data_IF_304130927756
#
_entry.id   IF_304130927756
#
_cell.length_a   1.000
_cell.length_b   1.000
_cell.length_c   1.000
_cell.angle_alpha   90.00
_cell.angle_beta   90.00
_cell.angle_gamma   90.00
#
_symmetry.space_group_name_H-M   'P 1'
#
loop_
_entity.id
_entity.type
_entity.pdbx_description
1 polymer ?
#
# COMPACT_ATOMS: atom_id res chain seq x y z
N UNK A 1 -27.12 -19.60 21.19
CA UNK A 1 -27.01 -18.44 22.12
C UNK A 1 -25.23 -18.37 22.48
N UNK A 2 -24.23 -17.76 21.49
CA UNK A 2 -24.12 -16.49 20.92
C UNK A 2 -24.03 -15.90 21.92
N UNK A 3 -22.76 -15.39 22.36
CA UNK A 3 -22.40 -14.06 22.12
C UNK A 3 -20.89 -13.92 21.51
N UNK A 4 -20.88 -13.09 20.73
CA UNK A 4 -19.56 -12.54 19.78
C UNK A 4 -18.93 -11.70 19.45
N UNK A 5 -17.93 -11.81 20.51
CA UNK A 5 -17.03 -10.51 21.29
C UNK A 5 -16.22 -10.48 20.14
N UNK A 6 -16.29 -9.77 18.97
CA UNK A 6 -15.39 -9.22 18.15
C UNK A 6 -13.92 -8.54 18.74
N UNK A 7 -12.99 -9.41 18.12
CA UNK A 7 -11.86 -8.54 18.77
C UNK A 7 -11.00 -7.81 17.59
N UNK A 8 -11.61 -5.96 17.84
CA UNK A 8 -11.11 -5.43 17.13
C UNK A 8 -9.83 -5.43 17.32
N UNK A 9 -9.36 -5.61 15.75
CA UNK A 9 -7.81 -5.64 15.38
C UNK A 9 -7.86 -4.27 14.86
N UNK A 10 -7.19 -2.95 15.99
CA UNK A 10 -6.73 -2.15 15.77
C UNK A 10 -5.50 -1.40 16.32
N UNK A 11 -4.73 -0.82 15.13
CA UNK A 11 -3.40 -0.42 15.41
C UNK A 11 -3.13 0.54 17.00
N UNK A 12 -3.56 0.09 17.71
CA UNK A 12 -3.77 1.60 19.07
C UNK A 12 -2.88 1.56 19.82
N UNK A 13 -1.24 0.95 19.60
CA UNK A 13 -0.36 0.70 20.60
C UNK A 13 0.64 1.93 20.80
N UNK A 14 0.53 2.46 19.92
CA UNK A 14 1.11 3.92 19.86
C UNK A 14 1.15 5.25 20.06
N UNK A 15 -0.35 5.09 20.27
CA UNK A 15 -1.62 6.45 20.94
C UNK A 15 -1.53 6.41 21.93
N UNK A 16 -1.78 4.97 22.77
CA UNK A 16 -2.43 5.02 24.17
C UNK A 16 -1.26 5.37 24.85
N UNK A 17 0.29 4.87 24.67
CA UNK A 17 1.16 5.44 25.47
C UNK A 17 1.99 6.39 25.38
N UNK A 18 1.85 7.11 24.86
CA UNK A 18 1.93 8.87 24.52
C UNK A 18 1.17 9.71 25.44
N UNK A 19 -0.32 8.88 25.71
CA UNK A 19 -1.19 9.59 26.11
C UNK A 19 -0.70 9.24 27.76
N UNK A 20 -0.32 7.54 27.87
CA UNK A 20 -0.43 7.27 29.67
C UNK A 20 1.11 8.43 30.17
N UNK A 21 1.87 8.32 29.28
CA UNK A 21 3.37 8.84 29.68
C UNK A 21 2.78 10.39 30.08
N UNK A 22 2.03 11.47 29.00
CA UNK A 22 1.27 12.57 29.07
C UNK A 22 0.63 12.94 30.93
N UNK A 23 -0.41 11.44 30.52
CA UNK A 23 -0.95 11.89 31.95
C UNK A 23 -0.07 11.14 33.48
N UNK A 24 0.93 10.56 33.26
CA UNK A 24 1.82 10.43 33.92
C UNK A 24 2.80 11.52 35.30
N UNK A 25 2.88 12.53 33.59
CA UNK A 25 3.59 13.86 34.00
C UNK A 25 2.86 15.00 34.46
N UNK A 26 1.57 14.81 33.86
CA UNK A 26 0.02 15.94 34.59
C UNK A 26 -0.21 15.59 35.92
N UNK A 27 0.24 14.07 35.71
CA UNK A 27 0.15 13.65 38.25
C UNK A 27 1.46 14.17 38.26
N UNK A 28 2.46 14.04 38.09
CA UNK A 28 3.38 14.35 38.86
C UNK A 28 3.31 16.41 38.70
N UNK A 29 2.99 17.24 37.80
CA UNK A 29 2.57 18.16 38.38
C UNK A 29 1.38 19.22 38.98
N UNK A 30 0.61 18.21 38.75
CA UNK A 30 -0.58 18.27 39.67
C UNK A 30 -0.75 17.87 41.41
N UNK A 31 0.67 17.32 41.46
CA UNK A 31 1.53 17.12 42.75
C UNK A 31 2.84 17.87 43.60
N UNK A 32 3.29 18.74 42.42
CA UNK A 32 4.35 19.50 42.50
C UNK A 32 3.71 21.14 43.37
N UNK A 33 5.00 21.68 44.02
CA UNK A 33 4.88 23.26 44.02
C UNK A 33 5.95 23.98 43.30
N UNK A 34 6.04 25.20 43.34
CA UNK A 34 6.46 25.91 42.01
C UNK A 34 8.08 25.84 41.53
N UNK A 35 9.22 25.26 42.89
CA UNK A 35 10.40 24.58 42.38
C UNK A 35 10.38 23.41 41.96
N UNK A 36 9.27 22.47 42.70
CA UNK A 36 9.32 21.09 42.16
C UNK A 36 9.23 21.02 40.48
N UNK A 37 7.93 21.83 40.51
CA UNK A 37 7.17 21.84 39.16
C UNK A 37 8.80 22.50 38.16
N UNK A 38 9.47 23.28 38.42
CA UNK A 38 10.25 23.76 37.41
C UNK A 38 11.46 22.49 37.13
N UNK A 39 11.82 21.98 38.33
CA UNK A 39 12.97 20.89 38.20
C UNK A 39 12.12 19.78 37.07
N UNK A 40 10.85 19.38 37.61
CA UNK A 40 9.95 18.33 37.03
C UNK A 40 9.96 18.59 35.27
N UNK A 41 9.61 19.96 35.04
CA UNK A 41 10.01 20.73 33.49
C UNK A 41 11.25 20.30 33.02
N UNK A 42 12.06 20.61 33.85
CA UNK A 42 13.77 20.80 33.22
C UNK A 42 13.78 19.44 32.68
N UNK A 43 13.53 18.22 33.30
CA UNK A 43 14.01 17.29 33.51
C UNK A 43 13.24 16.08 32.50
N UNK A 44 11.55 16.60 31.96
CA UNK A 44 11.03 16.52 31.20
C UNK A 44 11.55 16.86 29.70
N UNK A 45 11.80 18.10 29.75
CA UNK A 45 12.25 18.44 28.14
C UNK A 45 13.25 18.73 27.99
N UNK A 46 14.85 18.37 29.05
CA UNK A 46 16.03 18.77 28.89
C UNK A 46 15.93 20.32 29.33
N UNK A 47 15.64 21.28 30.07
CA UNK A 47 15.12 22.46 29.67
C UNK A 47 16.03 23.03 31.31
N UNK A 48 16.95 22.08 31.38
CA UNK A 48 18.18 22.84 32.22
C UNK A 48 18.79 23.95 32.16
N UNK A 49 18.71 24.88 33.44
CA UNK A 49 19.61 26.27 32.23
C UNK A 49 20.74 25.65 31.93
N UNK A 50 21.33 26.78 31.09
CA UNK A 50 22.62 26.64 30.05
C UNK A 50 23.76 26.63 31.29
N UNK A 51 23.86 25.48 31.87
CA UNK A 51 25.10 25.15 32.48
C UNK A 51 26.76 25.92 31.60
N UNK A 52 26.44 25.74 30.37
CA UNK A 52 27.51 26.19 29.43
C UNK A 52 27.60 27.70 29.17
N UNK A 53 26.77 28.62 30.05
CA UNK A 53 27.07 30.19 29.74
C UNK A 53 28.24 30.52 30.45
N UNK A 54 28.27 29.88 31.40
CA UNK A 54 29.81 30.07 31.95
C UNK A 54 30.88 29.71 32.02
N UNK A 55 31.65 30.22 30.88
CA UNK A 55 32.90 30.20 31.00
C UNK A 55 33.79 30.53 31.62
N UNK A 56 34.80 30.21 32.26
CA UNK A 56 36.11 30.47 33.01
C UNK A 56 36.87 30.77 31.69
N UNK A 57 36.55 32.12 31.66
CA UNK A 57 37.67 33.19 30.52
C UNK A 57 38.97 33.44 31.56
N UNK A 58 39.63 32.92 31.97
CA UNK A 58 41.03 33.27 32.58
C UNK A 58 41.33 34.89 31.98
N UNK A 59 40.68 35.74 31.18
CA UNK A 59 40.90 36.86 30.75
C UNK A 59 39.51 37.03 29.89
N UNK A 60 39.16 38.48 30.54
CA UNK A 60 38.12 39.01 29.91
C UNK A 60 38.46 39.48 28.41
N UNK A 61 38.03 39.11 27.13
CA UNK A 61 38.62 39.69 25.99
C UNK A 61 37.61 41.38 25.90
N UNK A 62 37.97 42.16 25.12
CA UNK A 62 37.84 43.18 25.14
C UNK A 62 36.50 43.22 23.87
N UNK A 63 35.54 43.89 24.08
CA UNK A 63 34.36 44.02 23.44
C UNK A 63 34.47 45.01 21.87
N UNK A 64 35.81 45.15 21.20
CA UNK A 64 35.76 44.97 19.97
C UNK A 64 36.59 43.76 19.25
N UNK A 65 37.19 42.91 20.57
CA UNK A 65 37.22 41.72 19.90
C UNK A 65 36.26 41.26 19.04
N UNK A 66 36.54 40.70 17.44
CA UNK A 66 36.31 39.96 16.44
C UNK A 66 36.30 38.67 17.17
N UNK A 67 35.27 37.83 17.46
CA UNK A 67 34.85 36.24 17.64
C UNK A 67 35.18 35.43 16.58
N UNK A 68 35.47 35.54 15.45
CA UNK A 68 36.37 35.35 14.12
C UNK A 68 37.76 35.31 14.47
N UNK A 69 38.61 35.69 15.11
CA UNK A 69 40.09 36.14 15.26
C UNK A 69 40.35 36.27 16.60
N UNK A 70 39.64 35.79 17.56
CA UNK A 70 39.78 35.38 19.02
C UNK A 70 40.11 34.07 19.66
N UNK A 71 40.87 33.83 20.45
CA UNK A 71 40.97 32.57 20.70
C UNK A 71 39.91 31.44 21.18
N UNK A 72 39.86 30.45 20.45
CA UNK A 72 38.35 29.73 21.02
C UNK A 72 38.84 29.71 22.63
N UNK A 73 37.09 29.71 22.92
CA UNK A 73 37.13 29.83 24.51
C UNK A 73 37.22 28.35 24.73
N UNK A 74 38.48 28.25 25.89
CA UNK A 74 38.01 26.79 26.66
C UNK A 74 36.58 26.41 27.30
N UNK A 75 35.85 26.08 26.19
CA UNK A 75 34.58 25.42 26.90
C UNK A 75 35.28 24.30 28.00
N UNK A 76 34.86 24.29 29.49
CA UNK A 76 34.89 23.05 29.85
C UNK A 76 34.45 21.43 29.42
N UNK A 77 35.28 20.47 29.42
CA UNK A 77 35.00 19.70 28.64
C UNK A 77 33.57 19.30 29.35
N UNK A 78 32.22 19.28 29.14
CA UNK A 78 31.51 18.60 29.42
C UNK A 78 31.85 17.17 30.55
N UNK A 79 31.07 16.46 31.86
CA UNK A 79 31.21 15.31 31.89
C UNK A 79 30.29 14.86 31.01
N UNK A 80 30.29 14.38 30.02
CA UNK A 80 29.35 13.54 29.50
C UNK A 80 29.19 12.69 30.39
N UNK A 81 28.18 12.78 30.93
CA UNK A 81 27.46 11.77 32.05
C UNK A 81 26.86 10.83 30.60
N UNK A 82 27.00 9.73 30.61
CA UNK A 82 26.93 8.84 29.82
C UNK A 82 25.06 9.18 29.02
N UNK A 83 25.33 8.38 27.93
CA UNK A 83 23.82 8.11 26.78
C UNK A 83 22.40 8.23 28.39
N UNK A 84 21.70 9.47 28.68
CA UNK A 84 20.57 9.12 28.68
C UNK A 84 19.84 8.07 28.16
N UNK A 85 19.65 6.92 29.74
CA UNK A 85 19.10 5.70 29.59
C UNK A 85 17.38 5.88 28.06
N UNK A 86 17.71 5.53 27.16
CA UNK A 86 16.64 5.83 26.01
C UNK A 86 15.76 4.41 26.26
N UNK A 87 14.41 5.05 26.60
CA UNK A 87 13.91 3.37 26.71
C UNK A 87 13.58 2.98 25.60
N UNK A 88 13.70 1.29 26.10
CA UNK A 88 13.90 0.45 24.94
C UNK A 88 12.98 0.65 24.00
N UNK A 89 13.46 0.89 22.72
CA UNK A 89 12.59 0.24 21.46
C UNK A 89 12.16 -1.18 21.91
N UNK A 90 10.26 -1.03 21.80
CA UNK A 90 9.72 -2.15 22.03
C UNK A 90 10.28 -3.09 20.46
N UNK A 91 10.21 -4.36 21.05
CA UNK A 91 10.72 -5.36 19.14
C UNK A 91 8.89 -5.45 18.76
N UNK A 92 8.64 -5.29 17.82
CA UNK A 92 8.23 -5.68 17.17
C UNK A 92 7.95 -6.45 16.11
N UNK A 93 9.26 -7.19 16.35
CA UNK A 93 9.24 -8.15 15.23
C UNK A 93 7.99 -9.53 14.87
N UNK A 94 7.51 -9.62 15.46
CA UNK A 94 6.10 -10.55 15.57
C UNK A 94 5.27 -9.82 14.89
N UNK A 95 5.05 -8.30 15.27
CA UNK A 95 3.81 -8.08 14.50
C UNK A 95 4.09 -7.84 13.14
N UNK A 96 5.16 -7.21 12.38
CA UNK A 96 5.43 -7.15 11.18
C UNK A 96 5.58 -8.44 10.38
N UNK A 97 6.11 -9.75 11.19
CA UNK A 97 5.86 -10.70 10.82
C UNK A 97 4.69 -11.49 10.16
N UNK A 98 3.91 -10.98 10.89
CA UNK A 98 1.99 -11.30 11.19
C UNK A 98 1.66 -10.91 9.73
N UNK A 99 2.40 -8.99 9.81
CA UNK A 99 1.40 -8.41 8.75
C UNK A 99 2.42 -8.65 7.30
N UNK A 100 3.17 -9.26 7.32
CA UNK A 100 3.75 -9.55 5.89
C UNK A 100 3.16 -10.82 5.42
N UNK A 101 3.35 -11.97 6.25
CA UNK A 101 2.45 -12.91 6.07
C UNK A 101 1.14 -12.58 5.52
N UNK A 102 0.21 -12.12 6.00
CA UNK A 102 -1.24 -11.82 5.35
C UNK A 102 -0.82 -11.06 4.50
N UNK A 103 0.29 -9.88 4.29
CA UNK A 103 -0.25 -9.20 2.50
C UNK A 103 0.44 -10.20 1.49
N UNK A 104 1.24 -11.64 2.11
CA UNK A 104 1.80 -12.46 1.05
C UNK A 104 0.48 -13.53 0.58
N UNK A 105 0.11 -13.64 1.89
CA UNK A 105 -1.57 -14.78 1.19
C UNK A 105 -2.04 -14.00 0.99
N UNK A 106 -2.36 -12.78 0.86
CA UNK A 106 -3.31 -11.80 -0.04
C UNK A 106 -2.72 -11.96 -1.75
N UNK A 107 -2.22 -11.63 -1.58
CA UNK A 107 -0.88 -11.41 -2.87
C UNK A 107 -1.06 -13.19 -3.30
N UNK A 108 -1.06 -13.83 -2.55
CA UNK A 108 -1.00 -15.55 -3.44
C UNK A 108 -2.50 -15.42 -3.95
N UNK A 109 -3.71 -15.11 -2.94
CA UNK A 109 -5.15 -15.39 -3.27
C UNK A 109 -5.42 -14.58 -5.04
N UNK A 110 -5.14 -13.21 -5.07
CA UNK A 110 -5.36 -12.47 -5.66
C UNK A 110 -4.15 -13.09 -7.52
N UNK A 111 -3.16 -13.68 -7.54
CA UNK A 111 -2.54 -14.13 -8.19
C UNK A 111 -3.14 -15.58 -8.96
N UNK A 112 -3.97 -16.15 -7.66
CA UNK A 112 -4.04 -17.48 -8.05
C UNK A 112 -6.30 -16.97 -8.66
N UNK A 113 -6.29 -16.42 -8.49
CA UNK A 113 -7.95 -15.78 -9.06
C UNK A 113 -7.96 -15.27 -10.22
N UNK A 114 -6.67 -14.24 -10.62
CA UNK A 114 -6.08 -13.94 -11.93
C UNK A 114 -6.16 -14.81 -13.00
N UNK A 115 -5.39 -16.12 -12.26
CA UNK A 115 -4.76 -17.03 -13.18
C UNK A 115 -6.45 -18.18 -13.51
N UNK A 116 -6.83 -18.28 -12.57
CA UNK A 116 -8.53 -18.81 -13.08
C UNK A 116 -8.98 -18.00 -13.73
N UNK A 117 -9.07 -16.58 -13.68
CA UNK A 117 -10.01 -15.67 -14.68
C UNK A 117 -9.36 -16.22 -16.06
N UNK A 118 -7.84 -16.25 -16.05
CA UNK A 118 -7.02 -16.54 -17.66
C UNK A 118 -7.42 -17.89 -18.28
N UNK A 119 -7.79 -18.73 -17.47
CA UNK A 119 -8.09 -20.21 -17.74
C UNK A 119 -9.31 -20.23 -18.21
N UNK A 120 -10.19 -19.39 -17.70
CA UNK A 120 -11.76 -19.33 -17.87
C UNK A 120 -12.30 -18.81 -18.61
N UNK A 121 -11.68 -17.68 -19.00
CA UNK A 121 -12.11 -17.19 -20.41
C UNK A 121 -11.02 -17.13 -21.89
N UNK A 122 -9.80 -18.43 -21.42
CA UNK A 122 -9.12 -18.55 -23.06
C UNK A 122 -9.83 -19.28 -23.74
N UNK A 123 -11.47 -19.41 -23.90
CA UNK A 123 -11.93 -20.21 -24.50
C UNK A 123 -13.13 -20.02 -25.20
N UNK A 124 -13.34 -18.57 -24.86
CA UNK A 124 -14.54 -17.88 -25.27
C UNK A 124 -16.06 -18.67 -24.57
N UNK A 125 -16.31 -18.89 -23.67
CA UNK A 125 -17.24 -20.14 -23.20
C UNK A 125 -18.50 -18.95 -23.03
N UNK A 126 -19.56 -19.75 -23.04
CA UNK A 126 -21.16 -18.89 -23.04
C UNK A 126 -21.57 -18.53 -21.33
N UNK A 127 -21.03 -19.55 -20.79
CA UNK A 127 -21.44 -20.22 -19.02
C UNK A 127 -20.18 -20.51 -18.87
N UNK A 128 -19.56 -19.49 -17.42
CA UNK A 128 -18.54 -19.71 -17.01
C UNK A 128 -18.79 -19.93 -14.86
N UNK A 129 -18.27 -20.78 -14.40
CA UNK A 129 -18.18 -20.68 -13.16
C UNK A 129 -16.64 -20.62 -12.25
N UNK A 130 -17.05 -19.33 -12.00
CA UNK A 130 -15.59 -18.83 -11.45
C UNK A 130 -15.80 -18.55 -10.02
N UNK A 131 -14.91 -18.77 -8.73
CA UNK A 131 -14.39 -18.52 -7.24
C UNK A 131 -14.97 -16.95 -7.25
N UNK A 132 -15.31 -16.93 -5.89
CA UNK A 132 -15.96 -14.91 -5.70
C UNK A 132 -14.43 -14.38 -5.75
N UNK A 133 -13.30 -14.61 -5.32
CA UNK A 133 -12.29 -13.66 -5.60
C UNK A 133 -11.49 -13.80 -7.41
N UNK A 134 -12.18 -14.86 -7.78
CA UNK A 134 -11.55 -14.51 -9.48
C UNK A 134 -12.84 -13.41 -9.97
N UNK A 135 -14.20 -13.62 -9.69
CA UNK A 135 -15.19 -12.83 -9.87
C UNK A 135 -15.01 -11.19 -9.71
N UNK A 136 -14.53 -11.29 -8.22
CA UNK A 136 -13.78 -9.85 -7.62
C UNK A 136 -12.67 -9.28 -8.56
N UNK A 137 -11.49 -9.69 -8.92
CA UNK A 137 -10.87 -9.64 -9.59
C UNK A 137 -11.60 -9.40 -11.66
N UNK A 138 -12.19 -10.09 -11.98
CA UNK A 138 -12.90 -9.81 -12.95
C UNK A 138 -13.65 -8.52 -13.09
N UNK A 139 -14.32 -8.45 -12.29
CA UNK A 139 -15.03 -7.09 -11.79
C UNK A 139 -14.32 -5.72 -12.11
N UNK A 140 -13.21 -5.89 -11.55
CA UNK A 140 -12.20 -5.09 -11.19
C UNK A 140 -11.42 -4.51 -12.51
N UNK A 141 -11.08 -6.01 -13.51
CA UNK A 141 -10.99 -5.09 -14.79
C UNK A 141 -11.56 -5.01 -15.58
N UNK A 142 -13.10 -5.34 -15.68
CA UNK A 142 -13.74 -4.98 -16.29
C UNK A 142 -14.14 -3.75 -16.06
N UNK A 143 -14.69 -3.39 -15.02
CA UNK A 143 -15.00 -1.37 -14.66
C UNK A 143 -13.38 -0.81 -15.28
N UNK A 144 -12.22 -0.98 -15.53
CA UNK A 144 -11.07 -0.60 -15.25
C UNK A 144 -11.37 -0.57 -17.23
N UNK A 145 -11.71 -1.33 -17.65
CA UNK A 145 -11.63 -1.48 -19.17
C UNK A 145 -12.89 -0.32 -19.64
N UNK A 146 -13.76 -0.74 -18.96
CA UNK A 146 -14.52 0.49 -19.28
C UNK A 146 -14.43 1.96 -18.60
N UNK A 147 -13.50 1.79 -17.79
CA UNK A 147 -13.09 3.39 -17.04
C UNK A 147 -12.33 4.16 -18.51
N UNK A 148 -11.27 3.14 -18.80
CA UNK A 148 -10.58 3.60 -20.14
C UNK A 148 -10.82 3.95 -21.23
N UNK A 149 -12.37 3.20 -21.61
CA UNK A 149 -12.70 3.23 -23.28
C UNK A 149 -13.16 4.49 -23.37
N UNK A 150 -13.01 5.29 -24.72
CA UNK A 150 -13.26 5.88 -25.52
C UNK A 150 -14.85 5.63 -26.21
N UNK A 151 -15.97 6.21 -26.14
CA UNK A 151 -17.49 5.96 -26.96
C UNK A 151 -16.87 5.58 -28.45
N UNK A 152 -15.57 5.87 -29.02
CA UNK A 152 -15.68 5.14 -30.34
C UNK A 152 -14.88 4.17 -30.59
N UNK A 153 -14.30 3.57 -29.39
CA UNK A 153 -13.60 2.34 -29.40
C UNK A 153 -14.62 1.40 -29.41
N UNK A 154 -14.23 0.57 -30.81
CA UNK A 154 -14.57 -0.78 -30.99
C UNK A 154 -14.44 -1.92 -30.03
N UNK A 155 -13.20 -1.61 -29.11
CA UNK A 155 -12.80 -2.61 -28.51
C UNK A 155 -12.02 -1.77 -27.64
N UNK A 156 -12.46 -2.10 -25.97
CA UNK A 156 -11.31 -1.68 -24.57
C UNK A 156 -10.80 -2.71 -23.93
N UNK A 157 -9.69 -2.39 -23.49
CA UNK A 157 -8.51 -3.48 -22.66
C UNK A 157 -8.58 -2.47 -21.53
N UNK A 158 -8.08 -3.77 -20.33
CA UNK A 158 -7.41 -2.80 -19.07
C UNK A 158 -6.25 -4.22 -18.88
N UNK A 159 -4.95 -4.27 -17.95
CA UNK A 159 -4.31 -4.37 -17.74
C UNK A 159 -3.84 -4.18 -16.42
N UNK A 160 -3.66 -5.64 -15.78
CA UNK A 160 -3.42 -5.38 -14.35
C UNK A 160 -1.71 -6.06 -14.66
N UNK A 161 -0.50 -5.46 -14.18
CA UNK A 161 1.13 -6.03 -14.08
C UNK A 161 1.33 -6.75 -13.51
N UNK A 162 0.67 -6.48 -11.80
CA UNK A 162 0.94 -7.07 -10.65
C UNK A 162 0.42 -8.49 -11.30
N UNK A 163 -0.69 -8.63 -11.65
CA UNK A 163 -1.19 -9.95 -11.81
C UNK A 163 -1.01 -10.35 -13.21
N UNK A 164 -0.74 -9.97 -14.29
CA UNK A 164 -0.11 -10.53 -15.68
C UNK A 164 -1.25 -10.81 -16.37
N UNK A 165 -1.92 -9.93 -16.25
CA UNK A 165 -3.28 -10.63 -16.77
C UNK A 165 -3.80 -9.15 -18.06
N UNK A 166 -4.29 -9.22 -18.84
CA UNK A 166 -5.27 -8.07 -19.87
C UNK A 166 -6.42 -8.68 -20.06
N UNK A 167 -7.56 -8.18 -19.74
CA UNK A 167 -8.51 -7.97 -20.31
C UNK A 167 -9.25 -7.49 -21.62
N UNK A 168 -9.72 -8.14 -22.19
CA UNK A 168 -10.21 -7.80 -23.62
C UNK A 168 -11.32 -7.59 -23.59
N UNK A 169 -12.70 -6.76 -24.14
CA UNK A 169 -14.00 -6.71 -24.31
C UNK A 169 -13.86 -6.13 -25.71
N UNK A 170 -15.09 -6.52 -26.48
CA UNK A 170 -15.80 -5.86 -27.52
C UNK A 170 -17.11 -5.98 -27.71
N UNK A 171 -18.08 -5.25 -28.77
CA UNK A 171 -19.08 -5.53 -28.83
C UNK A 171 -19.56 -7.49 -30.00
N UNK A 172 -19.95 -7.96 -29.37
CA UNK A 172 -20.73 -9.16 -30.00
C UNK A 172 -22.14 -9.06 -29.79
N UNK A 173 -22.77 -8.43 -30.69
CA UNK A 173 -24.19 -8.27 -30.97
C UNK A 173 -24.96 -9.72 -30.75
N UNK A 174 -25.68 -10.28 -29.60
CA UNK A 174 -26.53 -11.73 -29.62
C UNK A 174 -25.52 -12.18 -28.81
N UNK A 175 -24.41 -12.16 -28.48
CA UNK A 175 -23.47 -13.15 -27.73
C UNK A 175 -23.94 -12.74 -25.91
N UNK A 176 -24.20 -13.69 -25.19
CA UNK A 176 -24.37 -13.90 -24.22
C UNK A 176 -23.43 -14.75 -22.86
N UNK A 177 -23.26 -14.35 -21.80
CA UNK A 177 -21.61 -14.53 -21.24
C UNK A 177 -23.15 -14.97 -19.66
N UNK A 178 -23.59 -15.28 -19.59
CA UNK A 178 -23.34 -16.32 -18.10
C UNK A 178 -22.63 -16.92 -17.09
N UNK A 179 -22.10 -15.71 -15.97
CA UNK A 179 -21.05 -16.02 -15.30
C UNK A 179 -21.76 -16.53 -13.65
N UNK A 180 -21.41 -18.01 -13.09
CA UNK A 180 -22.00 -18.04 -11.62
C UNK A 180 -20.76 -18.05 -10.76
N UNK A 181 -20.91 -17.61 -9.25
CA UNK A 181 -20.17 -17.90 -8.58
C UNK A 181 -20.69 -18.03 -6.92
N UNK A 182 -20.46 -18.72 -6.19
CA UNK A 182 -20.84 -19.02 -4.83
C UNK A 182 -21.31 -17.69 -4.29
N UNK A 183 -20.77 -16.57 -4.52
CA UNK A 183 -21.13 -14.89 -3.82
C UNK A 183 -22.00 -14.41 -4.43
N UNK A 184 -22.33 -14.37 -6.17
CA UNK A 184 -23.40 -13.90 -7.06
C UNK A 184 -22.91 -14.23 -8.39
N UNK A 185 -24.04 -13.57 -9.67
CA UNK A 185 -23.68 -14.17 -10.44
C UNK A 185 -23.12 -12.42 -11.42
N UNK A 186 -22.74 -12.83 -12.74
CA UNK A 186 -22.97 -11.76 -13.69
C UNK A 186 -23.19 -12.13 -14.95
N UNK A 187 -24.61 -11.71 -15.69
CA UNK A 187 -24.86 -12.01 -17.25
C UNK A 187 -24.56 -10.73 -17.74
N UNK A 188 -23.56 -11.07 -19.17
CA UNK A 188 -23.22 -9.94 -19.88
C UNK A 188 -24.03 -9.93 -21.38
N UNK A 189 -24.29 -9.04 -21.85
CA UNK A 189 -25.19 -9.55 -23.07
C UNK A 189 -24.55 -8.41 -24.37
N UNK A 190 -24.53 -9.10 -25.69
CA UNK A 190 -24.09 -8.03 -27.06
C UNK A 190 -22.45 -7.95 -26.25
N UNK A 191 -21.62 -8.52 -25.55
CA UNK A 191 -20.15 -8.53 -25.59
C UNK A 191 -19.51 -9.78 -25.33
N UNK A 192 -18.42 -9.08 -25.90
CA UNK A 192 -17.44 -10.97 -25.41
C UNK A 192 -16.14 -10.38 -24.71
N UNK A 193 -15.61 -11.35 -24.05
CA UNK A 193 -14.44 -11.29 -23.52
C UNK A 193 -13.37 -12.11 -23.66
N UNK A 194 -11.88 -12.19 -23.47
CA UNK A 194 -11.31 -12.63 -23.36
C UNK A 194 -10.08 -11.85 -22.62
N UNK A 195 -9.08 -13.21 -21.98
CA UNK A 195 -8.35 -12.29 -21.05
C UNK A 195 -7.25 -13.17 -21.51
N UNK A 196 -5.71 -12.46 -21.73
CA UNK A 196 -4.25 -12.49 -22.49
C UNK A 196 -3.46 -12.23 -21.15
N UNK A 197 -1.92 -12.63 -21.18
CA UNK A 197 -0.98 -12.33 -20.50
C UNK A 197 -0.68 -10.66 -20.91
N UNK A 198 -0.47 -10.32 -19.43
CA UNK A 198 -0.31 -8.35 -20.25
C UNK A 198 0.80 -8.23 -21.11
N UNK A 199 1.93 -9.30 -21.27
CA UNK A 199 2.40 -8.78 -22.38
C UNK A 199 2.25 -9.14 -23.31
N UNK A 200 1.38 -9.55 -23.94
CA UNK A 200 0.38 -9.56 -24.92
C UNK A 200 -0.26 -8.21 -25.46
N UNK A 201 0.27 -7.51 -26.15
CA UNK A 201 0.09 -6.16 -26.41
C UNK A 201 -0.75 -6.09 -27.93
N UNK A 202 -2.10 -6.13 -28.52
CA UNK A 202 -2.75 -5.86 -29.45
C UNK A 202 -4.20 -6.13 -29.29
N UNK A 203 -5.42 -5.34 -30.55
CA UNK A 203 -6.15 -5.73 -30.68
C UNK A 203 -6.56 -7.13 -31.09
N UNK A 204 -7.63 -8.18 -30.50
CA UNK A 204 -7.62 -9.32 -30.75
C UNK A 204 -8.18 -9.63 -31.83
N UNK A 205 -8.21 -10.15 -32.86
CA UNK A 205 -9.28 -10.66 -33.37
C UNK A 205 -10.73 -10.78 -33.40
N UNK A 206 -11.58 -10.39 -34.08
CA UNK A 206 -13.27 -10.69 -33.61
C UNK A 206 -13.32 -11.61 -33.38
N UNK A 207 -13.56 -13.18 -32.58
CA UNK A 207 -14.23 -14.29 -32.86
C UNK A 207 -14.92 -14.69 -33.95
N UNK A 208 -15.26 -13.42 -35.18
CA UNK A 208 -15.98 -14.26 -35.92
C UNK A 208 -15.08 -13.48 -37.44
N UNK A 209 -13.53 -13.38 -37.31
CA UNK A 209 -12.76 -13.02 -38.20
C UNK A 209 -11.62 -13.93 -38.54
N UNK A 210 -11.70 -15.25 -37.57
CA UNK A 210 -10.73 -16.12 -37.52
C UNK A 210 -11.05 -17.36 -38.65
N UNK A 211 -12.11 -17.20 -39.80
CA UNK A 211 -12.67 -17.95 -40.62
C UNK A 211 -12.46 -17.90 -42.32
N UNK A 212 -11.79 -16.29 -42.37
CA UNK A 212 -11.94 -15.62 -43.47
C UNK A 212 -10.79 -15.64 -44.27
N UNK A 213 -9.73 -16.30 -44.22
CA UNK A 213 -8.44 -15.77 -44.99
C UNK A 213 -7.55 -17.58 -45.07
N UNK A 214 -8.04 -18.58 -45.22
CA UNK A 214 -7.96 -19.97 -45.70
C UNK A 214 -8.77 -19.93 -46.87
N UNK A 215 -8.66 -19.69 -47.72
CA UNK A 215 -8.97 -20.36 -48.77
C UNK A 215 -8.65 -19.96 -50.89
N UNK A 216 -7.69 -18.72 -50.54
CA UNK A 216 -7.01 -18.43 -51.85
C UNK A 216 -6.06 -17.91 -51.86
N UNK A 217 -5.17 -18.82 -52.19
CA UNK A 217 -3.54 -18.94 -52.90
C UNK A 217 -3.27 -19.80 -53.75
N UNK A 218 -4.03 -21.36 -53.74
CA UNK A 218 -3.74 -22.15 -54.31
C UNK A 218 -4.15 -22.65 -56.01
N UNK A 219 -4.69 -21.70 -56.76
CA UNK A 219 -5.45 -22.31 -58.15
C UNK A 219 -4.76 -21.16 -58.99
N UNK A 220 -3.28 -20.84 -59.54
CA UNK A 220 -3.13 -20.22 -60.57
C UNK A 220 -1.57 -20.66 -60.76
N UNK A 221 -0.70 -21.66 -60.80
CA UNK A 221 0.41 -22.15 -61.41
C UNK A 221 0.27 -23.32 -62.30
N UNK A 222 -0.68 -23.58 -63.51
CA UNK A 222 -0.93 -24.07 -64.06
C UNK A 222 -1.77 -23.77 -65.43
N UNK A 223 -0.94 -23.08 -65.77
CA UNK A 223 -0.86 -22.83 -67.53
C UNK A 223 0.39 -23.14 -67.85
#
# INVERSE_FOLDING_TARGET
>A
MGDSAVEDAGGQGSHRRGRAALLRLARWFDAADAPAAHDVYAAAFAAYPARFLGGAGDEAAPAAASWWNSPPAHVAAAPADGPLPTAAVPDHSDQRARLRDAAEARAHWRRSAAAEVRTALAGGAERLELSTPALDVLMELLTAALGSGSPEARQVTAGDLELGVRLHVGSAPGARIAIASPGGGLDLADVWLRVTDHAEQGPLPEPGDAGADEGADEEDRRC
#
